data_IF_430106115513
#
_entry.id   IF_430106115513
#
_cell.length_a   1.000
_cell.length_b   1.000
_cell.length_c   1.000
_cell.angle_alpha   90.00
_cell.angle_beta   90.00
_cell.angle_gamma   90.00
#
_symmetry.space_group_name_H-M   'P 1'
#
loop_
_entity.id
_entity.type
_entity.pdbx_description
1 polymer ?
#
# COMPACT_ATOMS: atom_id res chain seq x y z
N UNK A 1 -7.06 -9.87 -3.10
CA UNK A 1 -5.87 -9.05 -3.40
C UNK A 1 -5.79 -8.99 -5.06
N UNK A 2 -5.67 -7.51 -5.77
CA UNK A 2 -5.55 -7.61 -7.26
C UNK A 2 -3.82 -7.77 -7.74
N UNK A 3 -3.42 -8.82 -8.28
CA UNK A 3 -2.18 -9.19 -8.42
C UNK A 3 -2.52 -8.75 -9.88
N UNK A 4 -1.94 -7.38 -9.99
CA UNK A 4 -1.20 -6.47 -11.51
C UNK A 4 -0.15 -7.20 -11.62
N UNK A 5 -0.23 -7.57 -13.36
CA UNK A 5 0.84 -7.67 -13.96
C UNK A 5 1.96 -6.64 -13.86
N UNK A 6 1.55 -5.20 -13.62
CA UNK A 6 2.15 -3.99 -14.46
C UNK A 6 2.92 -3.79 -12.73
N UNK A 7 2.13 -4.35 -11.42
CA UNK A 7 2.83 -3.96 -10.53
C UNK A 7 4.49 -4.26 -10.28
N UNK A 8 4.81 -3.23 -9.28
CA UNK A 8 6.23 -3.41 -8.85
C UNK A 8 6.33 -3.92 -8.03
N UNK A 9 7.74 -5.40 -7.73
CA UNK A 9 7.38 -5.85 -6.80
C UNK A 9 8.72 -5.81 -6.60
N UNK A 10 9.26 -6.82 -4.99
CA UNK A 10 10.66 -7.23 -4.55
C UNK A 10 10.77 -8.30 -3.97
N UNK A 11 11.35 -9.09 -4.24
CA UNK A 11 11.70 -10.64 -3.77
C UNK A 11 12.88 -10.61 -2.79
N UNK A 12 12.71 -11.67 -1.71
CA UNK A 12 13.80 -11.37 -0.52
C UNK A 12 14.00 -12.66 -0.21
N UNK A 13 15.33 -13.30 0.23
CA UNK A 13 15.32 -14.59 0.90
C UNK A 13 16.55 -14.53 1.97
N UNK A 14 16.41 -14.77 3.09
CA UNK A 14 17.49 -14.25 4.65
C UNK A 14 18.19 -13.23 4.57
N UNK A 15 16.89 -12.21 4.06
CA UNK A 15 17.65 -10.85 4.48
C UNK A 15 17.97 -10.66 3.18
N UNK A 16 18.58 -10.90 1.72
CA UNK A 16 18.87 -10.67 0.39
C UNK A 16 18.10 -10.11 -0.58
N UNK A 17 18.05 -9.31 -1.09
CA UNK A 17 17.29 -9.03 -2.17
C UNK A 17 17.25 -9.34 -3.07
N UNK A 18 16.46 -10.86 -4.05
CA UNK A 18 16.82 -11.71 -5.37
C UNK A 18 16.13 -11.09 -6.11
N UNK A 19 15.42 -10.16 -6.37
CA UNK A 19 14.65 -9.70 -7.55
C UNK A 19 13.97 -8.01 -7.04
N UNK A 20 14.02 -7.25 -8.43
CA UNK A 20 13.53 -6.10 -7.88
C UNK A 20 12.85 -5.93 -9.17
N UNK A 21 11.33 -5.20 -9.73
CA UNK A 21 10.82 -4.75 -10.70
C UNK A 21 9.47 -4.93 -11.14
N UNK A 22 9.77 -5.01 -12.26
CA UNK A 22 7.79 -6.19 -12.56
C UNK A 22 7.33 -6.88 -12.14
N UNK A 23 6.46 -6.90 -12.06
CA UNK A 23 5.29 -8.89 -11.32
C UNK A 23 6.16 -9.78 -12.59
N UNK A 24 6.21 -9.27 -13.69
CA UNK A 24 6.37 -10.57 -14.38
C UNK A 24 7.60 -10.97 -14.64
N UNK A 25 8.77 -10.13 -14.33
CA UNK A 25 10.32 -10.30 -14.40
C UNK A 25 11.01 -10.83 -13.07
N UNK A 26 9.86 -10.08 -11.89
CA UNK A 26 10.16 -10.58 -10.66
C UNK A 26 10.02 -12.37 -10.43
N UNK A 27 8.45 -12.57 -10.72
CA UNK A 27 7.41 -13.68 -10.90
C UNK A 27 8.78 -14.78 -11.93
N UNK A 28 9.42 -14.69 -12.84
CA UNK A 28 10.30 -15.08 -13.62
C UNK A 28 11.85 -15.55 -12.76
N UNK A 29 12.29 -14.12 -12.18
CA UNK A 29 13.66 -14.82 -11.38
C UNK A 29 13.06 -15.51 -9.83
N UNK A 30 12.18 -14.88 -9.70
CA UNK A 30 11.82 -15.56 -8.08
C UNK A 30 11.57 -17.16 -8.26
N UNK A 31 10.86 -17.75 -8.97
CA UNK A 31 10.96 -19.37 -10.20
C UNK A 31 12.31 -20.05 -10.33
N UNK A 32 12.73 -19.36 -10.83
CA UNK A 32 14.50 -19.49 -11.11
C UNK A 32 15.15 -19.71 -9.83
N UNK A 33 15.41 -19.13 -8.69
CA UNK A 33 15.49 -19.20 -7.54
C UNK A 33 15.43 -20.12 -6.63
N UNK A 34 13.82 -20.11 -6.46
CA UNK A 34 12.95 -21.52 -6.21
C UNK A 34 13.71 -22.82 -6.38
N UNK A 35 13.77 -22.70 -7.98
CA UNK A 35 14.08 -23.99 -8.31
C UNK A 35 15.38 -24.96 -7.90
N UNK A 36 16.47 -23.53 -7.77
CA UNK A 36 18.22 -23.87 -7.11
C UNK A 36 17.95 -24.04 -5.80
N UNK A 37 16.75 -23.35 -5.05
CA UNK A 37 16.87 -23.52 -3.53
C UNK A 37 15.69 -23.70 -3.02
N UNK A 38 14.87 -24.55 -3.04
CA UNK A 38 13.54 -25.25 -2.60
C UNK A 38 13.53 -25.31 -1.37
N UNK A 39 14.32 -25.22 -0.25
CA UNK A 39 14.65 -25.11 1.30
C UNK A 39 14.52 -23.77 1.23
N UNK A 40 14.87 -22.52 0.74
CA UNK A 40 15.04 -21.00 1.19
C UNK A 40 13.62 -20.77 1.45
N UNK A 41 13.54 -19.78 2.27
CA UNK A 41 12.01 -19.08 2.43
C UNK A 41 12.23 -18.17 1.37
N UNK A 42 11.19 -17.45 0.64
CA UNK A 42 10.87 -16.65 -0.25
C UNK A 42 9.72 -15.85 0.29
N UNK A 43 10.21 -14.64 0.15
CA UNK A 43 9.22 -13.61 0.89
C UNK A 43 9.44 -12.22 -0.41
N UNK A 44 7.75 -12.19 -1.47
CA UNK A 44 7.80 -11.17 -2.29
C UNK A 44 6.28 -10.03 -2.02
N UNK A 45 6.94 -8.74 -2.23
CA UNK A 45 6.49 -7.93 -1.45
C UNK A 45 6.40 -6.64 -2.68
N UNK A 46 5.17 -5.93 -2.87
CA UNK A 46 4.58 -5.22 -3.70
C UNK A 46 5.11 -3.30 -3.29
N UNK A 47 6.58 -3.53 -4.15
CA UNK A 47 7.07 -2.35 -3.83
C UNK A 47 6.16 -0.90 -3.16
N UNK A 48 4.81 -0.77 -4.07
CA UNK A 48 3.74 0.58 -3.60
C UNK A 48 3.16 0.50 -2.12
N UNK A 49 2.42 -0.89 -1.95
CA UNK A 49 1.38 -1.24 -1.42
C UNK A 49 2.40 -1.65 0.43
N UNK A 50 3.43 -2.42 -0.09
CA UNK A 50 3.98 -2.83 1.10
C UNK A 50 3.96 -4.44 1.74
N UNK A 51 2.39 -4.46 0.30
CA UNK A 51 1.60 -5.90 1.03
C UNK A 51 2.66 -6.96 0.55
N UNK A 52 2.53 -8.26 1.50
CA UNK A 52 2.92 -9.72 0.60
C UNK A 52 2.50 -10.37 -0.34
N UNK A 53 2.75 -10.70 -1.32
CA UNK A 53 2.57 -11.56 -2.71
C UNK A 53 2.96 -12.58 -2.79
N UNK A 54 1.29 -13.65 -2.89
CA UNK A 54 1.48 -15.15 -2.94
C UNK A 54 1.62 -15.39 -3.94
N UNK A 55 2.82 -16.66 -4.02
CA UNK A 55 2.50 -17.18 -5.52
C UNK A 55 2.96 -18.61 -5.67
N UNK A 56 1.90 -19.28 -6.25
CA UNK A 56 2.39 -20.97 -6.15
C UNK A 56 3.62 -20.89 -7.59
N UNK A 57 4.27 -21.52 -6.94
CA UNK A 57 6.06 -21.35 -7.60
C UNK A 57 5.73 -22.56 -8.31
N UNK A 58 5.15 -23.97 -7.41
CA UNK A 58 5.36 -25.22 -8.14
C UNK A 58 4.78 -25.20 -9.68
N UNK A 59 5.21 -26.09 -9.72
CA UNK A 59 4.75 -26.69 -11.81
C UNK A 59 6.03 -25.46 -12.90
N UNK A 60 6.03 -25.04 -13.67
CA UNK A 60 6.27 -24.65 -14.60
C UNK A 60 5.99 -23.07 -14.77
N UNK A 61 7.47 -22.55 -15.51
CA UNK A 61 7.22 -20.85 -15.12
C UNK A 61 5.82 -20.49 -15.88
N UNK A 62 5.34 -20.79 -16.99
CA UNK A 62 4.15 -20.58 -17.66
C UNK A 62 2.45 -20.51 -16.75
N UNK A 63 2.68 -21.52 -16.07
CA UNK A 63 1.51 -21.50 -14.60
C UNK A 63 1.95 -20.80 -13.99
N UNK A 64 2.78 -19.86 -13.32
CA UNK A 64 3.35 -18.52 -12.59
C UNK A 64 2.68 -17.90 -13.04
N UNK A 65 3.29 -17.09 -14.52
CA UNK A 65 2.72 -16.03 -14.89
C UNK A 65 1.23 -16.12 -15.34
N UNK A 66 0.57 -17.48 -15.71
CA UNK A 66 -0.51 -16.95 -15.45
C UNK A 66 -1.43 -16.85 -14.34
N UNK A 67 -0.88 -17.03 -13.38
CA UNK A 67 -1.45 -16.35 -11.67
C UNK A 67 -1.43 -14.41 -12.41
N UNK A 68 -1.02 -14.15 -12.79
CA UNK A 68 -0.69 -12.97 -12.62
C UNK A 68 -1.33 -12.08 -13.95
N UNK A 69 -2.61 -12.91 -14.44
CA UNK A 69 -3.07 -12.61 -15.64
C UNK A 69 -4.68 -12.67 -14.86
N UNK A 70 -4.76 -13.73 -14.41
CA UNK A 70 -6.30 -13.75 -13.53
C UNK A 70 -6.02 -14.23 -12.05
N UNK A 71 -5.89 -12.87 -11.52
CA UNK A 71 -5.91 -12.84 -9.89
C UNK A 71 -7.20 -13.17 -9.11
N UNK A 72 -8.00 -14.11 -9.85
CA UNK A 72 -9.45 -14.67 -9.50
C UNK A 72 -9.47 -15.89 -8.77
N UNK A 73 -8.26 -16.76 -8.75
CA UNK A 73 -8.03 -18.42 -8.27
C UNK A 73 -7.61 -18.84 -7.50
N UNK A 74 -7.55 -17.80 -6.29
CA UNK A 74 -7.47 -18.22 -5.04
C UNK A 74 -8.02 -18.26 -3.39
N UNK A 75 -9.49 -17.77 -4.04
CA UNK A 75 -10.27 -18.05 -2.96
C UNK A 75 -11.81 -18.94 -3.23
N UNK A 76 -12.01 -20.10 -2.89
CA UNK A 76 -13.62 -20.49 -3.29
C UNK A 76 -13.91 -19.57 -1.92
N UNK A 77 -14.34 -18.15 -1.95
CA UNK A 77 -15.46 -17.29 -0.96
C UNK A 77 -16.83 -17.37 -1.63
N UNK A 78 -17.47 -18.82 -0.93
CA UNK A 78 -19.40 -18.77 -0.80
C UNK A 78 -19.32 -17.07 -0.60
N UNK A 79 -20.43 -16.51 -1.18
CA UNK A 79 -21.69 -15.69 -0.64
C UNK A 79 -21.34 -14.31 -1.13
N UNK A 80 -21.84 -13.81 -1.93
CA UNK A 80 -22.80 -13.18 -2.31
C UNK A 80 -23.25 -12.82 -3.63
N UNK A 81 -24.24 -13.58 -3.90
CA UNK A 81 -25.16 -13.19 -5.09
C UNK A 81 -26.06 -12.18 -4.97
N UNK A 82 -25.55 -10.64 -4.96
CA UNK A 82 -26.34 -9.80 -4.80
C UNK A 82 -27.24 -9.43 -6.13
N UNK A 83 -28.34 -9.84 -5.98
CA UNK A 83 -29.42 -9.52 -6.95
C UNK A 83 -29.20 -8.25 -8.19
N UNK A 84 -28.51 -7.94 -9.13
CA UNK A 84 -29.01 -7.08 -9.79
C UNK A 84 -30.58 -6.41 -9.97
N UNK A 85 -31.15 -5.86 -9.09
CA UNK A 85 -32.43 -5.04 -9.50
C UNK A 85 -32.68 -4.65 -11.05
N UNK A 86 -33.56 -4.86 -11.33
CA UNK A 86 -33.42 -4.74 -13.03
C UNK A 86 -33.80 -2.87 -13.46
N UNK A 87 -32.82 -2.70 -14.34
CA UNK A 87 -32.40 -1.55 -14.38
C UNK A 87 -33.70 -0.60 -15.22
N UNK A 88 -34.42 0.68 -14.89
CA UNK A 88 -34.69 1.18 -15.24
C UNK A 88 -34.26 2.23 -16.71
N UNK A 89 -35.08 2.46 -17.68
CA UNK A 89 -34.57 3.41 -18.43
C UNK A 89 -34.64 4.56 -17.82
N UNK A 90 -33.04 5.69 -17.38
CA UNK A 90 -32.63 6.87 -16.97
C UNK A 90 -31.65 7.16 -16.98
N UNK A 91 -31.08 8.29 -17.14
CA UNK A 91 -30.06 9.40 -17.25
C UNK A 91 -28.75 9.02 -16.51
N UNK A 92 -27.67 8.30 -17.29
CA UNK A 92 -26.99 7.52 -16.88
C UNK A 92 -26.35 8.66 -15.06
N UNK A 93 -25.87 7.54 -14.32
CA UNK A 93 -25.50 8.22 -12.84
C UNK A 93 -24.45 8.35 -12.81
N UNK A 94 -23.82 9.55 -12.41
CA UNK A 94 -23.04 9.99 -12.57
C UNK A 94 -21.84 9.23 -11.25
N UNK A 95 -21.89 7.94 -11.39
CA UNK A 95 -20.85 7.55 -10.79
C UNK A 95 -21.54 7.41 -9.67
N UNK A 96 -22.44 7.94 -8.53
CA UNK A 96 -23.01 8.21 -7.19
C UNK A 96 -23.25 7.33 -6.59
N UNK A 97 -23.38 6.59 -5.49
CA UNK A 97 -22.89 5.36 -4.62
C UNK A 97 -23.53 5.68 -3.49
N UNK A 98 -24.78 5.52 -3.17
CA UNK A 98 -25.70 5.75 -1.82
C UNK A 98 -24.61 5.13 -0.62
N UNK A 99 -24.55 5.90 0.30
CA UNK A 99 -24.10 5.58 1.45
C UNK A 99 -24.83 6.31 2.98
N UNK A 100 -24.79 5.35 3.79
CA UNK A 100 -25.26 5.93 5.39
C UNK A 100 -24.35 6.59 5.94
N UNK A 101 -24.37 7.93 6.16
CA UNK A 101 -23.82 8.51 7.00
C UNK A 101 -24.53 9.15 8.44
N UNK A 102 -24.04 8.74 9.55
CA UNK A 102 -24.68 9.45 10.53
C UNK A 102 -23.94 10.70 11.11
N UNK A 103 -24.62 11.98 11.27
CA UNK A 103 -24.76 12.94 11.30
C UNK A 103 -25.21 13.97 12.72
N UNK A 104 -24.76 14.56 13.21
CA UNK A 104 -25.21 15.23 14.92
C UNK A 104 -26.59 15.76 14.12
N UNK A 105 -27.95 16.20 15.02
CA UNK A 105 -28.93 16.90 14.12
C UNK A 105 -28.84 18.28 13.99
N UNK A 106 -27.57 19.06 14.82
CA UNK A 106 -27.13 20.46 14.23
C UNK A 106 -26.29 20.63 12.57
N UNK A 107 -25.85 19.26 12.86
CA UNK A 107 -25.02 19.36 11.29
C UNK A 107 -25.72 19.25 9.58
N UNK A 108 -27.53 18.48 10.43
CA UNK A 108 -28.09 18.52 9.44
C UNK A 108 -29.02 19.46 9.24
N UNK A 109 -29.50 20.19 9.78
CA UNK A 109 -29.79 21.94 10.17
C UNK A 109 -29.30 22.41 8.76
N UNK A 110 -27.92 22.68 9.32
CA UNK A 110 -27.09 23.77 8.89
C UNK A 110 -26.75 22.88 7.54
N UNK A 111 -26.39 21.91 6.94
CA UNK A 111 -26.48 20.92 5.57
C UNK A 111 -27.65 21.42 4.63
N UNK A 112 -28.92 21.29 5.64
CA UNK A 112 -30.27 21.63 4.80
C UNK A 112 -30.38 23.53 4.29
N UNK A 113 -29.58 23.94 4.82
CA UNK A 113 -29.15 25.33 4.91
C UNK A 113 -28.53 26.18 3.75
N UNK A 114 -27.57 25.08 3.05
CA UNK A 114 -26.66 25.18 2.12
C UNK A 114 -27.60 25.44 0.80
N UNK A 115 -26.77 26.19 0.22
CA UNK A 115 -27.37 26.16 -0.85
C UNK A 115 -27.28 24.59 -2.28
N UNK A 116 -27.75 24.13 -2.83
CA UNK A 116 -27.95 22.96 -3.87
C UNK A 116 -28.69 21.98 -2.32
N UNK A 117 -28.74 21.95 -1.03
CA UNK A 117 -28.72 21.01 -0.62
C UNK A 117 -27.72 20.42 0.37
N UNK A 118 -27.95 19.15 1.17
CA UNK A 118 -27.16 18.64 2.20
C UNK A 118 -26.19 18.02 1.28
N UNK A 119 -27.20 16.88 0.41
CA UNK A 119 -25.53 16.46 -0.95
C UNK A 119 -25.09 16.88 -1.48
N UNK A 120 -25.16 18.38 -1.71
CA UNK A 120 -24.13 19.09 -2.30
C UNK A 120 -22.98 20.06 -1.61
N UNK A 121 -23.98 20.40 -0.83
CA UNK A 121 -23.01 20.34 0.29
C UNK A 121 -22.32 19.42 0.96
N UNK A 122 -22.36 18.44 1.09
CA UNK A 122 -21.41 17.42 2.01
C UNK A 122 -20.23 16.83 0.44
N UNK A 123 -20.69 16.98 -0.43
CA UNK A 123 -19.57 16.70 -1.63
C UNK A 123 -18.55 18.10 -1.72
N UNK A 124 -18.70 19.02 -1.42
CA UNK A 124 -18.36 20.45 -1.85
C UNK A 124 -16.90 20.25 -0.20
N UNK A 125 -17.63 19.97 0.38
CA UNK A 125 -16.95 19.61 1.51
C UNK A 125 -15.79 18.74 1.61
N UNK A 126 -16.21 17.73 1.30
CA UNK A 126 -15.59 16.31 1.38
C UNK A 126 -13.81 16.88 -0.19
N UNK A 127 -14.97 17.43 -0.80
CA UNK A 127 -13.29 17.32 -2.02
C UNK A 127 -12.37 18.82 -1.84
N UNK A 128 -13.23 19.31 -1.01
CA UNK A 128 -12.14 20.35 -0.25
C UNK A 128 -11.43 19.61 0.88
N UNK A 129 -12.18 18.89 1.92
CA UNK A 129 -10.88 18.54 2.83
C UNK A 129 -10.21 17.20 1.95
N UNK A 130 -10.39 16.94 1.03
CA UNK A 130 -9.29 15.75 0.22
C UNK A 130 -8.59 16.59 -0.58
N UNK A 131 -8.73 17.46 -0.75
CA UNK A 131 -7.62 18.69 -1.58
C UNK A 131 -6.41 19.09 -0.60
N UNK A 132 -7.22 19.25 0.39
CA UNK A 132 -6.48 20.04 1.75
C UNK A 132 -5.52 18.84 2.27
N UNK A 133 -6.30 18.00 2.66
CA UNK A 133 -5.60 16.73 3.33
C UNK A 133 -4.52 16.21 2.50
N UNK A 134 -4.41 16.11 1.08
CA UNK A 134 -4.03 15.21 0.33
C UNK A 134 -2.58 14.67 0.71
N UNK A 135 -1.57 16.08 0.76
CA UNK A 135 -0.08 15.72 1.14
C UNK A 135 -0.04 15.31 3.12
N UNK A 136 -0.55 15.19 3.67
CA UNK A 136 -0.42 14.53 4.90
C UNK A 136 -1.11 13.65 4.75
N UNK A 137 -1.48 12.86 3.75
CA UNK A 137 -2.42 11.63 3.85
C UNK A 137 -1.68 10.61 3.02
N UNK A 138 -0.94 11.25 2.14
CA UNK A 138 0.23 11.04 0.66
C UNK A 138 1.82 10.41 1.95
N UNK A 139 1.68 11.43 2.95
CA UNK A 139 2.93 10.85 3.66
C UNK A 139 2.27 10.13 5.08
N UNK A 140 1.04 10.26 5.57
CA UNK A 140 0.65 9.17 6.09
C UNK A 140 0.90 7.60 5.63
N UNK A 141 -0.19 7.63 4.19
CA UNK A 141 0.63 6.20 3.83
C UNK A 141 1.50 5.54 3.72
N UNK A 142 2.51 6.52 3.24
CA UNK A 142 4.05 6.37 2.50
C UNK A 142 4.97 5.97 4.15
N UNK A 143 4.78 6.12 5.06
CA UNK A 143 4.63 5.85 6.37
C UNK A 143 4.65 4.41 6.75
N UNK A 144 3.17 4.36 6.46
CA UNK A 144 2.61 3.26 6.79
C UNK A 144 3.06 2.10 5.76
N UNK A 145 3.62 2.73 4.38
CA UNK A 145 3.98 1.46 3.74
C UNK A 145 5.98 1.01 4.03
N UNK A 146 5.83 1.92 4.98
CA UNK A 146 7.58 1.63 5.09
C UNK A 146 7.44 0.98 6.47
N UNK A 147 6.83 1.34 7.38
CA UNK A 147 6.89 0.56 8.48
C UNK A 147 6.49 -0.99 8.33
N UNK A 148 5.53 -1.43 7.22
CA UNK A 148 4.99 -2.70 6.82
C UNK A 148 6.02 -3.52 6.10
N UNK A 149 7.14 -2.56 5.66
CA UNK A 149 8.58 -3.18 4.97
C UNK A 149 9.79 -3.16 6.31
N UNK A 150 9.31 -2.38 6.97
CA UNK A 150 10.39 -2.61 8.22
C UNK A 150 9.50 -3.81 8.85
N UNK A 151 8.39 -4.12 9.27
CA UNK A 151 8.10 -5.55 10.00
C UNK A 151 8.57 -6.81 9.45
N UNK A 152 8.27 -6.57 7.86
CA UNK A 152 8.20 -7.62 7.44
C UNK A 152 9.59 -8.31 6.65
N UNK A 153 11.02 -7.36 6.86
CA UNK A 153 12.01 -7.63 6.84
C UNK A 153 13.16 -7.60 8.28
N UNK A 154 12.90 -6.75 8.83
CA UNK A 154 13.55 -6.29 10.05
C UNK A 154 12.61 -6.87 11.14
N UNK A 155 11.52 -7.08 11.14
CA UNK A 155 10.85 -7.34 12.65
C UNK A 155 11.60 -8.23 13.64
N UNK A 156 12.41 -9.01 12.84
CA UNK A 156 13.49 -9.83 14.21
C UNK A 156 14.91 -9.13 14.42
N UNK A 157 15.13 -7.74 14.09
CA UNK A 157 16.44 -7.24 14.00
C UNK A 157 16.64 -6.59 14.86
N UNK A 158 17.89 -6.62 15.45
CA UNK A 158 17.91 -5.42 16.84
C UNK A 158 17.85 -4.57 16.39
N UNK A 159 17.18 -3.25 17.37
CA UNK A 159 16.87 -2.26 17.36
C UNK A 159 15.75 -1.96 16.39
N UNK A 160 15.20 -2.76 16.84
CA UNK A 160 13.30 -2.84 15.61
C UNK A 160 12.63 -1.56 16.13
N UNK A 161 12.35 -1.58 17.59
CA UNK A 161 11.56 -1.01 18.22
C UNK A 161 12.40 1.06 18.29
N UNK A 162 12.90 1.27 18.17
CA UNK A 162 13.79 2.52 18.09
C UNK A 162 13.71 2.71 16.88
N UNK A 163 14.40 1.82 15.65
CA UNK A 163 14.11 2.30 14.44
C UNK A 163 12.40 2.80 14.15
N UNK A 164 11.20 1.62 15.10
CA UNK A 164 9.74 2.64 14.28
C UNK A 164 9.51 3.54 15.73
N UNK A 165 9.80 3.62 16.66
CA UNK A 165 10.07 5.04 16.59
C UNK A 165 10.46 6.06 15.87
N UNK A 166 11.64 5.90 15.57
CA UNK A 166 12.47 6.86 14.82
C UNK A 166 11.71 7.35 13.40
N UNK A 167 11.10 6.24 12.65
CA UNK A 167 10.34 6.00 11.71
C UNK A 167 9.13 7.27 11.57
N UNK A 168 8.25 6.90 13.16
CA UNK A 168 6.91 7.49 13.21
C UNK A 168 7.05 9.17 13.62
N UNK A 169 8.09 9.01 14.20
CA UNK A 169 8.73 10.55 14.75
C UNK A 169 8.76 11.83 12.96
N UNK A 170 8.89 11.04 12.11
CA UNK A 170 9.96 11.00 10.64
C UNK A 170 11.28 11.68 11.11
N UNK A 171 12.00 11.30 12.14
CA UNK A 171 13.36 11.34 12.06
C UNK A 171 14.42 10.15 11.60
N UNK A 172 14.09 10.77 9.88
CA UNK A 172 15.39 9.60 9.09
C UNK A 172 16.81 9.55 9.70
N UNK A 173 17.55 10.46 10.39
CA UNK A 173 18.98 10.42 11.05
C UNK A 173 19.00 9.61 11.86
N UNK A 174 18.24 9.12 12.93
CA UNK A 174 17.93 8.61 13.92
C UNK A 174 17.60 7.00 13.31
N UNK A 175 16.56 7.11 12.34
CA UNK A 175 16.34 6.12 11.69
C UNK A 175 17.55 5.33 11.19
N UNK A 176 17.99 5.98 10.67
CA UNK A 176 19.16 5.45 9.60
C UNK A 176 20.60 4.84 10.79
N UNK A 177 20.42 5.57 11.51
CA UNK A 177 21.36 4.90 13.09
C UNK A 177 20.72 3.64 13.39
N UNK A 178 19.93 3.11 13.74
CA UNK A 178 18.94 2.19 14.33
C UNK A 178 19.35 1.19 13.45
N UNK A 179 18.77 1.05 11.97
CA UNK A 179 18.95 -0.08 11.23
C UNK A 179 20.24 -0.13 10.54
N UNK A 180 21.19 0.62 10.95
CA UNK A 180 22.85 0.61 10.34
C UNK A 180 23.50 -0.78 10.28
N UNK A 181 23.06 -1.58 11.68
CA UNK A 181 23.39 -2.55 11.92
C UNK A 181 22.37 -4.57 10.67
N UNK A 182 21.67 -3.57 10.46
CA UNK A 182 20.60 -4.60 9.64
C UNK A 182 21.53 -4.85 8.66
N UNK A 183 20.79 -6.52 7.44
CA UNK A 183 21.38 -6.81 6.61
C UNK A 183 21.33 -5.81 5.44
N UNK A 184 22.04 -5.84 4.82
CA UNK A 184 22.69 -4.03 3.83
C UNK A 184 21.10 -3.99 2.83
N UNK A 185 20.49 -5.49 2.06
CA UNK A 185 19.48 -4.88 1.19
C UNK A 185 18.12 -4.72 2.39
N UNK A 186 18.18 -4.98 3.32
CA UNK A 186 17.33 -5.03 3.91
C UNK A 186 17.19 -3.32 4.67
N UNK A 187 18.21 -2.88 5.16
CA UNK A 187 18.33 -1.63 5.66
C UNK A 187 18.40 -0.53 3.99
N UNK A 188 18.99 -0.98 2.95
CA UNK A 188 18.82 -0.24 1.72
C UNK A 188 17.30 0.26 1.40
N UNK A 189 16.43 -1.07 1.38
CA UNK A 189 14.97 -0.93 1.16
C UNK A 189 14.02 -0.19 2.15
N UNK A 190 14.50 -0.26 3.58
CA UNK A 190 13.55 0.23 4.42
C UNK A 190 13.84 1.79 4.44
N UNK A 191 15.57 2.48 4.40
CA UNK A 191 15.71 3.82 4.08
C UNK A 191 15.03 4.03 2.99
N UNK A 192 15.10 3.97 1.71
CA UNK A 192 14.58 4.16 0.10
C UNK A 192 12.75 4.68 0.56
N UNK A 193 12.60 3.38 1.45
CA UNK A 193 11.00 3.58 1.60
C UNK A 193 10.76 4.93 2.11
N UNK A 194 11.37 4.93 3.12
CA UNK A 194 11.08 5.69 4.39
C UNK A 194 11.29 7.22 4.13
N UNK A 195 12.70 7.31 2.97
CA UNK A 195 12.95 8.70 2.39
C UNK A 195 11.64 9.37 1.37
N UNK A 196 11.29 8.03 0.97
CA UNK A 196 9.98 8.60 0.05
C UNK A 196 8.50 9.09 0.95
N UNK A 197 8.72 8.63 2.25
CA UNK A 197 7.47 9.00 3.06
C UNK A 197 8.07 10.06 3.73
N UNK A 198 9.17 10.57 4.21
CA UNK A 198 9.83 11.85 4.72
C UNK A 198 10.64 12.83 3.87
N UNK A 199 10.03 14.01 3.63
CA UNK A 199 11.26 14.81 3.08
C UNK A 199 12.19 14.62 3.98
N UNK A 200 13.55 14.84 3.25
CA UNK A 200 15.28 15.44 3.72
C UNK A 200 14.81 16.82 4.93
N UNK A 201 15.50 16.75 6.14
CA UNK A 201 15.65 18.12 6.33
C UNK A 201 15.82 19.39 6.16
N UNK A 202 16.44 18.86 5.03
CA UNK A 202 16.84 20.17 3.71
C UNK A 202 15.60 21.27 3.01
N UNK A 203 14.40 20.75 3.29
CA UNK A 203 13.09 20.53 2.07
C UNK A 203 12.49 21.80 3.53
N UNK A 204 12.67 21.94 4.55
CA UNK A 204 11.43 22.67 5.49
C UNK A 204 11.47 23.91 5.17
N UNK A 205 10.76 24.74 4.57
CA UNK A 205 10.87 26.16 4.01
C UNK A 205 10.40 27.07 5.20
N UNK A 206 11.79 27.77 6.34
CA UNK A 206 11.60 28.28 6.81
C UNK A 206 10.19 29.13 7.19
N UNK A 207 9.34 28.86 8.74
CA UNK A 207 8.08 29.72 8.43
C UNK A 207 8.56 30.58 9.09
N UNK A 208 8.84 32.05 8.26
CA UNK A 208 8.95 33.11 8.39
C UNK A 208 7.89 33.81 9.17
N UNK A 209 7.91 34.15 10.47
CA UNK A 209 7.11 34.76 11.77
C UNK A 209 6.47 36.31 10.94
#
# INVERSE_FOLDING_TARGET
>A
MNISATADWIAFSQGQQIAQGQACDVASQVKAFFDAHPERPLLIVDALTGQTVELDLRGPLASVLRQLQNPVALVPTEEAATEESPRGPGRPRLGVVGREVTLLPRHWDWLASQPGGASVALRKIVERAKKESADADRRRQAVEVAYRFMSLLGGSEPGFEEASRALFAGDLDKLQREVAYWPEDVRKQVLSTAGRALPSAAETPFATE
#
